data_IF_827167670466
#
_entry.id   IF_827167670466
#
_cell.length_a   1.000
_cell.length_b   1.000
_cell.length_c   1.000
_cell.angle_alpha   90.00
_cell.angle_beta   90.00
_cell.angle_gamma   90.00
#
_symmetry.space_group_name_H-M   'P 1'
#
loop_
_entity.id
_entity.type
_entity.pdbx_description
1 polymer ?
#
# COMPACT_ATOMS: atom_id res chain seq x y z
N UNK A 1 24.22 -34.09 24.33
CA UNK A 1 23.32 -32.82 24.80
C UNK A 1 23.55 -31.09 24.19
N UNK A 2 22.79 -31.18 23.40
CA UNK A 2 22.57 -29.88 22.43
C UNK A 2 22.87 -28.47 23.35
N UNK A 3 23.71 -27.64 22.65
CA UNK A 3 23.71 -26.58 22.90
C UNK A 3 22.98 -25.17 21.85
N UNK A 4 21.52 -24.90 23.00
CA UNK A 4 20.77 -23.95 22.04
C UNK A 4 21.63 -22.58 21.89
N UNK A 5 21.74 -22.21 20.70
CA UNK A 5 22.27 -21.02 20.51
C UNK A 5 21.06 -19.91 20.24
N UNK A 6 19.96 -20.02 21.36
CA UNK A 6 18.82 -18.92 21.18
C UNK A 6 18.57 -18.18 22.93
N UNK A 7 19.76 -18.45 23.60
CA UNK A 7 19.51 -18.08 24.78
C UNK A 7 20.03 -16.47 25.20
N UNK A 8 20.09 -15.54 23.57
CA UNK A 8 20.74 -14.32 23.91
C UNK A 8 19.58 -13.05 23.81
N UNK A 9 18.33 -12.81 23.51
CA UNK A 9 17.62 -12.08 23.67
C UNK A 9 17.34 -11.25 24.59
N UNK A 10 17.83 -11.36 25.96
CA UNK A 10 17.23 -10.69 26.86
C UNK A 10 18.47 -9.64 27.98
N UNK A 11 19.30 -9.17 27.44
CA UNK A 11 20.23 -8.80 27.89
C UNK A 11 20.84 -7.61 27.04
N UNK A 12 20.41 -6.33 26.66
CA UNK A 12 20.94 -5.79 25.78
C UNK A 12 19.25 -4.55 25.37
N UNK A 13 18.81 -4.39 26.27
CA UNK A 13 18.21 -3.06 25.98
C UNK A 13 18.01 -1.91 27.15
N UNK A 14 19.61 -1.96 27.86
CA UNK A 14 19.27 -1.31 29.12
C UNK A 14 20.58 -0.21 28.93
N UNK A 15 21.40 -0.25 27.92
CA UNK A 15 22.57 0.36 27.36
C UNK A 15 22.45 1.43 26.04
N UNK A 16 21.27 1.77 25.69
CA UNK A 16 21.14 2.96 24.65
C UNK A 16 20.28 4.03 25.42
N UNK A 17 20.35 4.80 26.34
CA UNK A 17 19.84 5.85 27.44
C UNK A 17 21.25 6.86 26.63
N UNK A 18 21.19 7.21 24.99
CA UNK A 18 22.12 8.24 25.20
C UNK A 18 21.43 9.53 25.73
N UNK A 19 21.76 10.18 25.84
CA UNK A 19 21.72 11.83 26.95
C UNK A 19 20.31 12.22 25.55
N UNK A 20 19.33 12.36 25.73
CA UNK A 20 18.48 13.07 25.22
C UNK A 20 18.90 14.17 26.34
N UNK A 21 19.50 16.02 25.88
CA UNK A 21 19.43 16.24 26.22
C UNK A 21 17.99 16.87 26.99
N UNK A 22 17.69 17.16 27.94
CA UNK A 22 16.49 17.36 28.56
C UNK A 22 15.37 18.27 28.22
N UNK A 23 14.67 17.67 27.41
CA UNK A 23 13.70 18.70 26.10
C UNK A 23 12.85 19.47 27.09
N UNK A 24 13.18 20.64 27.26
CA UNK A 24 12.35 21.56 28.28
C UNK A 24 11.01 21.60 27.17
N UNK A 25 9.93 21.95 28.22
CA UNK A 25 8.49 22.09 27.55
C UNK A 25 8.40 23.44 26.54
N UNK A 26 9.27 24.79 27.46
CA UNK A 26 9.58 25.51 26.89
C UNK A 26 10.03 25.74 25.41
N UNK A 27 11.13 24.78 25.21
CA UNK A 27 11.63 24.88 23.72
C UNK A 27 10.92 24.76 22.71
N UNK A 28 9.83 23.70 23.12
CA UNK A 28 8.96 23.51 22.13
C UNK A 28 7.52 25.04 21.73
N UNK A 29 7.19 25.75 22.57
CA UNK A 29 6.31 27.36 22.56
C UNK A 29 7.76 28.03 22.04
N UNK A 30 8.78 28.08 22.27
CA UNK A 30 9.76 28.78 21.30
C UNK A 30 9.85 28.02 19.71
N UNK A 31 9.85 26.83 19.44
CA UNK A 31 9.97 26.50 18.57
C UNK A 31 8.49 26.72 17.71
N UNK A 32 7.48 26.43 17.97
CA UNK A 32 5.97 27.18 17.55
C UNK A 32 6.38 28.31 17.30
N UNK A 33 6.42 29.40 18.47
CA UNK A 33 6.54 30.74 17.58
C UNK A 33 7.70 31.07 16.65
N UNK A 34 8.68 30.89 16.51
CA UNK A 34 9.82 30.83 15.57
C UNK A 34 9.14 30.75 14.11
N UNK A 35 8.48 29.16 14.44
CA UNK A 35 7.62 28.73 13.05
C UNK A 35 6.49 29.59 12.81
N UNK A 36 5.93 30.00 13.41
CA UNK A 36 4.40 30.79 13.27
C UNK A 36 5.48 32.38 12.81
N UNK A 37 6.58 33.10 13.24
CA UNK A 37 6.73 33.92 12.50
C UNK A 37 8.07 33.82 11.19
N UNK A 38 7.97 32.73 11.19
CA UNK A 38 8.42 32.12 9.90
C UNK A 38 7.39 31.92 8.74
N UNK A 39 5.91 32.39 8.84
CA UNK A 39 5.12 32.38 8.39
C UNK A 39 4.26 30.71 8.29
N UNK A 40 4.59 29.93 9.06
CA UNK A 40 3.88 28.61 8.83
C UNK A 40 2.34 29.20 9.57
N UNK A 41 0.82 29.21 8.93
CA UNK A 41 -0.25 29.70 9.23
C UNK A 41 -0.83 28.36 9.37
N UNK A 42 -0.90 27.24 9.43
CA UNK A 42 -1.81 26.06 9.83
C UNK A 42 -2.23 26.18 10.85
N UNK A 43 -3.39 25.54 10.73
CA UNK A 43 -4.34 25.13 12.34
C UNK A 43 -3.35 23.88 12.74
N UNK A 44 -3.20 23.11 12.24
CA UNK A 44 -2.24 21.70 12.37
C UNK A 44 -0.35 21.69 11.91
N UNK A 45 0.16 21.91 13.27
CA UNK A 45 1.78 21.96 13.52
C UNK A 45 1.80 20.27 13.54
N UNK A 46 3.32 19.93 13.35
CA UNK A 46 3.98 18.90 13.54
C UNK A 46 5.37 19.29 14.02
N UNK A 47 5.86 19.54 15.54
CA UNK A 47 7.42 19.87 15.34
C UNK A 47 7.73 18.28 16.28
N UNK A 48 8.77 18.32 15.65
CA UNK A 48 9.92 17.38 15.89
C UNK A 48 11.01 17.66 16.68
N UNK A 49 11.49 17.25 17.73
CA UNK A 49 12.78 17.94 18.44
C UNK A 49 13.80 17.50 17.67
N UNK A 50 15.07 17.85 17.90
CA UNK A 50 16.04 17.22 17.53
C UNK A 50 16.90 16.19 18.34
N UNK A 51 17.31 15.14 17.16
CA UNK A 51 17.45 13.87 17.55
C UNK A 51 19.39 13.96 18.45
N UNK A 52 19.59 15.07 18.23
CA UNK A 52 20.94 15.06 18.90
C UNK A 52 21.34 16.85 18.24
N UNK A 53 22.25 17.34 19.16
CA UNK A 53 22.89 18.64 19.44
C UNK A 53 23.52 19.25 18.27
N UNK A 54 23.43 19.02 16.94
CA UNK A 54 23.96 18.82 15.59
C UNK A 54 22.69 19.08 14.95
N UNK A 55 21.51 18.67 14.89
CA UNK A 55 20.46 18.63 14.10
C UNK A 55 19.54 19.56 14.50
N UNK A 56 18.68 20.20 13.45
CA UNK A 56 17.50 21.30 14.09
C UNK A 56 16.15 20.58 14.45
N UNK A 57 15.49 21.55 15.37
CA UNK A 57 14.23 20.97 15.04
C UNK A 57 13.30 21.41 13.95
N UNK A 58 12.55 20.41 14.13
CA UNK A 58 11.77 20.81 12.45
C UNK A 58 9.73 20.96 12.76
N UNK A 59 9.76 21.46 12.09
CA UNK A 59 8.60 22.09 12.11
C UNK A 59 7.51 22.14 10.95
N UNK A 60 6.39 21.36 11.23
CA UNK A 60 5.89 20.92 9.71
C UNK A 60 4.56 21.27 9.65
N UNK A 61 4.20 21.59 8.62
CA UNK A 61 1.84 21.82 8.80
C UNK A 61 2.07 20.48 8.16
N UNK A 62 0.54 20.13 8.48
CA UNK A 62 -0.04 19.06 8.34
C UNK A 62 -1.46 18.86 8.16
N UNK A 63 -1.83 20.22 7.49
CA UNK A 63 -3.29 20.84 6.74
C UNK A 63 -3.10 20.01 5.82
N UNK A 64 -3.73 18.64 5.34
CA UNK A 64 -3.28 18.53 3.82
C UNK A 64 -4.77 18.46 3.17
N UNK A 65 -6.07 19.19 3.81
CA UNK A 65 -7.27 19.59 2.82
C UNK A 65 -6.71 20.55 2.50
N UNK A 66 -7.51 21.16 1.27
CA UNK A 66 -7.60 21.97 0.43
C UNK A 66 -7.89 23.27 1.14
N UNK A 67 -7.60 24.85 1.20
CA UNK A 67 -6.14 24.93 0.29
C UNK A 67 -4.64 24.06 0.84
N UNK A 68 -3.60 23.20 0.41
CA UNK A 68 -2.73 22.35 0.85
C UNK A 68 -1.79 23.26 1.76
N UNK A 69 -1.53 23.28 3.12
CA UNK A 69 -0.91 23.98 3.77
C UNK A 69 0.24 22.44 4.50
N UNK A 70 1.10 22.64 3.90
CA UNK A 70 2.59 21.53 3.84
C UNK A 70 3.81 22.31 3.61
N UNK A 71 3.99 23.63 4.29
CA UNK A 71 5.52 24.11 3.89
C UNK A 71 6.50 23.42 5.77
N UNK A 72 7.43 23.78 5.62
CA UNK A 72 8.14 22.89 6.52
C UNK A 72 9.44 24.35 6.71
N UNK A 73 9.82 24.66 8.18
CA UNK A 73 10.91 25.10 8.70
C UNK A 73 11.87 24.12 9.54
N UNK A 74 12.87 24.27 9.68
CA UNK A 74 14.57 24.06 10.28
C UNK A 74 14.42 25.32 11.38
N UNK A 75 14.70 24.61 12.31
CA UNK A 75 15.14 25.72 13.70
C UNK A 75 16.30 25.76 14.43
N UNK A 76 17.52 26.12 14.35
CA UNK A 76 18.50 25.53 15.41
C UNK A 76 18.18 26.08 16.86
N UNK A 77 18.89 24.66 17.30
CA UNK A 77 18.83 24.64 18.69
C UNK A 77 19.60 25.28 19.50
N UNK A 78 20.73 25.63 19.43
CA UNK A 78 20.91 26.60 20.21
C UNK A 78 20.50 28.32 20.24
N UNK A 79 20.43 28.79 18.68
CA UNK A 79 20.26 30.19 18.84
C UNK A 79 18.26 30.22 18.61
N UNK A 80 17.82 28.95 18.03
CA UNK A 80 16.33 29.25 18.02
C UNK A 80 15.83 30.17 16.38
N UNK A 81 17.19 30.03 15.54
CA UNK A 81 16.93 30.84 14.17
C UNK A 81 16.46 30.04 13.20
N UNK A 82 15.78 30.16 12.41
CA UNK A 82 15.55 29.45 11.21
C UNK A 82 16.48 29.56 10.17
N UNK A 83 16.70 28.09 10.06
CA UNK A 83 17.91 28.05 9.23
C UNK A 83 18.06 27.31 8.17
N UNK A 84 16.49 26.86 7.90
CA UNK A 84 16.20 26.59 6.61
C UNK A 84 15.00 26.59 6.51
N UNK A 85 14.04 26.51 5.36
CA UNK A 85 12.76 26.74 4.89
C UNK A 85 11.82 25.86 3.72
N UNK A 86 11.35 25.19 3.55
CA UNK A 86 10.39 24.10 2.51
C UNK A 86 9.32 24.98 2.05
N UNK A 87 8.95 25.34 1.60
CA UNK A 87 7.36 25.53 0.80
C UNK A 87 6.84 25.11 -0.40
N UNK A 88 5.49 24.55 0.02
CA UNK A 88 4.49 23.90 -0.86
C UNK A 88 4.81 25.04 -2.35
N UNK A 89 4.79 25.82 -2.09
CA UNK A 89 4.90 26.69 -3.42
C UNK A 89 6.01 26.36 -4.68
N UNK A 90 6.87 25.98 -3.66
CA UNK A 90 8.51 25.52 -4.36
C UNK A 90 8.07 24.46 -4.99
N UNK A 91 7.34 22.81 -4.97
CA UNK A 91 7.43 22.26 -5.36
C UNK A 91 7.64 21.91 -6.97
N UNK A 92 8.19 21.00 -7.25
CA UNK A 92 7.72 20.69 -8.96
C UNK A 92 6.19 20.36 -8.92
N UNK A 93 6.02 20.78 -10.18
CA UNK A 93 4.22 19.93 -10.34
C UNK A 93 3.90 18.83 -9.83
N UNK A 94 4.91 17.78 -10.32
CA UNK A 94 4.34 16.38 -10.44
C UNK A 94 5.11 15.86 -9.33
N UNK A 95 5.47 16.65 -7.81
CA UNK A 95 5.14 16.23 -6.57
C UNK A 95 3.94 17.07 -6.34
N UNK A 96 3.20 18.24 -6.81
CA UNK A 96 2.12 18.14 -5.66
C UNK A 96 0.75 17.73 -7.04
N UNK A 97 1.21 17.51 -8.05
CA UNK A 97 0.13 16.08 -8.43
C UNK A 97 0.12 14.89 -7.82
N UNK A 98 1.01 14.14 -6.96
CA UNK A 98 1.50 12.72 -6.13
C UNK A 98 0.82 13.39 -4.82
N UNK A 99 1.04 14.54 -4.85
CA UNK A 99 0.29 14.67 -3.33
C UNK A 99 -1.19 15.28 -3.03
N UNK A 100 -1.49 15.59 -4.26
CA UNK A 100 -3.09 15.81 -4.39
C UNK A 100 -3.83 14.28 -4.71
N UNK A 101 -3.39 14.12 -5.54
CA UNK A 101 -3.63 12.37 -5.88
C UNK A 101 -3.89 11.44 -4.67
N UNK A 102 -2.82 11.41 -3.56
CA UNK A 102 -2.41 10.46 -2.74
C UNK A 102 -3.80 11.26 -1.55
N UNK A 103 -3.67 12.35 -1.03
CA UNK A 103 -4.90 12.77 -0.50
C UNK A 103 -6.23 13.06 -0.88
N UNK A 104 -6.52 13.11 -2.40
CA UNK A 104 -8.05 12.94 -2.82
C UNK A 104 -8.47 11.34 -2.48
N UNK A 105 -7.36 10.84 -3.05
CA UNK A 105 -7.29 8.76 -2.72
C UNK A 105 -8.02 8.83 -1.46
N UNK A 106 -7.55 9.36 -0.02
CA UNK A 106 -7.67 9.15 0.81
C UNK A 106 -8.60 10.16 1.58
N UNK A 107 -9.21 10.53 0.29
CA UNK A 107 -10.37 11.34 1.09
C UNK A 107 -10.71 13.09 1.65
N UNK A 108 -9.22 13.22 2.23
CA UNK A 108 -8.79 14.04 2.61
C UNK A 108 -8.71 15.71 1.79
N UNK A 109 -8.36 15.82 0.84
CA UNK A 109 -8.24 16.65 -0.36
C UNK A 109 -9.76 17.75 0.14
N UNK A 110 -10.25 17.50 -0.45
CA UNK A 110 -12.22 17.97 -0.11
C UNK A 110 -12.95 17.86 0.85
N UNK A 111 -12.27 17.29 1.76
CA UNK A 111 -13.35 16.70 2.96
C UNK A 111 -14.51 15.60 2.59
N UNK A 112 -15.41 16.49 3.17
CA UNK A 112 -16.63 15.74 2.79
C UNK A 112 -17.41 15.13 1.75
N UNK A 113 -16.98 15.58 0.59
CA UNK A 113 -17.77 15.72 -0.78
C UNK A 113 -16.41 15.10 -1.21
N UNK A 114 -15.42 14.78 -1.25
CA UNK A 114 -14.53 13.37 -1.54
C UNK A 114 -14.72 12.21 -0.91
N UNK A 115 -15.41 12.26 0.71
CA UNK A 115 -15.71 10.75 1.17
C UNK A 115 -16.86 10.76 0.47
N UNK A 116 -17.57 11.64 0.63
CA UNK A 116 -19.02 10.70 -0.20
C UNK A 116 -18.89 10.53 -2.07
N UNK A 117 -17.88 11.08 -2.91
CA UNK A 117 -17.09 10.63 -3.52
C UNK A 117 -16.91 9.24 -3.81
N UNK A 118 -16.15 9.00 -2.77
CA UNK A 118 -15.02 7.72 -2.99
C UNK A 118 -16.26 6.50 -2.19
N UNK A 119 -17.42 6.69 -1.04
CA UNK A 119 -18.53 6.06 -1.07
C UNK A 119 -18.98 5.46 -2.28
N UNK A 120 -19.67 6.47 -2.71
CA UNK A 120 -20.15 6.46 -4.04
C UNK A 120 -19.40 5.35 -5.12
N UNK A 121 -18.15 5.44 -5.59
CA UNK A 121 -17.22 4.58 -6.01
C UNK A 121 -17.25 3.69 -5.77
N UNK A 122 -16.97 3.08 -4.06
CA UNK A 122 -17.02 1.99 -3.67
C UNK A 122 -18.27 1.09 -3.43
N UNK A 123 -19.42 1.39 -3.69
CA UNK A 123 -20.51 1.13 -3.19
C UNK A 123 -20.96 0.55 -5.39
N UNK A 124 -20.44 1.16 -6.21
CA UNK A 124 -20.71 1.08 -7.22
C UNK A 124 -19.91 0.08 -7.64
N UNK A 125 -18.60 -0.25 -7.02
CA UNK A 125 -17.98 -1.25 -7.59
C UNK A 125 -18.35 -2.74 -6.60
N UNK A 126 -18.59 -2.74 -5.30
CA UNK A 126 -19.52 -3.66 -4.78
C UNK A 126 -20.43 -4.26 -5.27
N UNK A 127 -21.20 -3.43 -5.87
CA UNK A 127 -22.94 -3.70 -6.99
C UNK A 127 -22.22 -4.18 -8.22
N UNK A 128 -21.27 -3.50 -8.85
CA UNK A 128 -21.13 -4.34 -10.52
C UNK A 128 -19.95 -5.69 -10.04
N UNK A 129 -19.48 -6.01 -8.91
CA UNK A 129 -18.76 -7.46 -8.79
C UNK A 129 -20.47 -8.12 -8.31
N UNK A 130 -21.09 -7.87 -7.11
CA UNK A 130 -22.44 -8.36 -7.17
C UNK A 130 -22.68 -8.99 -8.32
N UNK A 131 -22.97 -7.76 -9.58
CA UNK A 131 -24.26 -8.07 -10.83
C UNK A 131 -23.43 -8.80 -11.47
N UNK A 132 -21.72 -8.55 -11.84
CA UNK A 132 -20.83 -9.61 -12.40
C UNK A 132 -21.12 -11.46 -12.41
N UNK A 133 -21.18 -10.99 -10.50
CA UNK A 133 -21.35 -12.78 -10.32
C UNK A 133 -22.62 -13.33 -10.48
N UNK A 134 -23.66 -12.62 -10.19
CA UNK A 134 -25.12 -12.53 -10.51
C UNK A 134 -25.19 -13.14 -11.72
N UNK A 135 -24.94 -12.42 -13.12
CA UNK A 135 -24.94 -12.35 -14.52
C UNK A 135 -23.76 -14.08 -14.76
N UNK A 136 -22.76 -14.04 -14.30
CA UNK A 136 -21.74 -15.27 -14.15
C UNK A 136 -22.90 -16.43 -13.99
N UNK A 137 -23.66 -16.68 -12.88
CA UNK A 137 -24.43 -17.65 -12.29
C UNK A 137 -25.54 -17.90 -13.07
N UNK A 138 -26.35 -16.64 -14.12
CA UNK A 138 -27.33 -16.72 -14.49
C UNK A 138 -27.04 -17.70 -16.06
N UNK A 139 -25.56 -16.82 -16.33
CA UNK A 139 -25.62 -17.69 -18.33
C UNK A 139 -24.13 -18.77 -18.02
N UNK A 140 -24.40 -19.25 -16.27
CA UNK A 140 -23.30 -20.46 -16.76
C UNK A 140 -24.20 -21.66 -17.29
N UNK A 141 -23.02 -21.97 -18.72
CA UNK A 141 -24.03 -23.28 -19.55
C UNK A 141 -24.05 -24.61 -18.56
N UNK A 142 -24.91 -25.10 -18.48
CA UNK A 142 -25.28 -26.30 -17.73
C UNK A 142 -24.51 -27.68 -17.85
N UNK A 143 -23.74 -27.39 -18.75
CA UNK A 143 -22.77 -28.41 -19.00
C UNK A 143 -21.16 -28.46 -18.57
N UNK A 144 -21.04 -27.05 -18.67
CA UNK A 144 -19.46 -26.55 -18.47
C UNK A 144 -19.07 -26.91 -17.12
N UNK A 145 -19.83 -27.61 -16.13
CA UNK A 145 -19.49 -27.77 -15.25
C UNK A 145 -18.04 -28.90 -14.97
N UNK A 146 -18.23 -29.95 -15.94
CA UNK A 146 -17.54 -31.34 -16.29
C UNK A 146 -17.18 -31.52 -17.51
N UNK A 147 -16.94 -30.66 -18.42
CA UNK A 147 -15.80 -30.65 -19.54
C UNK A 147 -14.24 -30.56 -19.64
N UNK A 148 -13.95 -31.69 -19.49
CA UNK A 148 -12.26 -31.43 -19.33
C UNK A 148 -11.46 -30.13 -20.05
N UNK A 149 -12.36 -30.00 -20.96
CA UNK A 149 -12.18 -29.20 -22.64
C UNK A 149 -12.02 -27.30 -22.05
N UNK A 150 -12.54 -27.37 -20.49
CA UNK A 150 -12.55 -26.10 -20.48
C UNK A 150 -11.90 -25.38 -19.58
N UNK A 151 -10.84 -26.30 -18.97
CA UNK A 151 -9.79 -26.01 -17.93
C UNK A 151 -8.56 -24.73 -18.10
N UNK A 152 -8.21 -24.07 -17.44
CA UNK A 152 -7.01 -23.67 -17.98
C UNK A 152 -5.79 -24.13 -18.73
N UNK A 153 -5.60 -25.27 -18.15
CA UNK A 153 -4.37 -26.26 -18.49
C UNK A 153 -4.90 -26.26 -19.91
N UNK A 154 -5.98 -27.27 -20.32
CA UNK A 154 -6.12 -27.22 -21.10
C UNK A 154 -5.87 -25.92 -22.62
N UNK A 155 -6.36 -25.23 -21.95
CA UNK A 155 -6.38 -23.67 -22.72
C UNK A 155 -5.06 -23.71 -22.91
N UNK A 156 -4.05 -23.46 -22.03
CA UNK A 156 -2.45 -23.23 -22.22
C UNK A 156 -2.08 -24.18 -22.91
N UNK A 157 -2.23 -25.05 -22.51
CA UNK A 157 -1.84 -26.27 -23.92
C UNK A 157 -2.52 -26.45 -24.85
N UNK A 158 -3.52 -25.58 -25.35
CA UNK A 158 -3.90 -25.49 -27.04
C UNK A 158 -3.06 -24.22 -27.47
N UNK A 159 -2.49 -23.48 -26.88
CA UNK A 159 -1.83 -22.41 -27.51
C UNK A 159 -0.26 -22.73 -28.13
N UNK A 160 0.12 -22.09 -29.29
CA UNK A 160 1.13 -21.95 -30.10
C UNK A 160 2.56 -22.32 -28.85
N UNK A 161 3.52 -23.26 -29.33
CA UNK A 161 4.41 -23.21 -28.43
C UNK A 161 5.70 -22.16 -27.96
N UNK A 162 5.40 -20.64 -28.69
CA UNK A 162 6.03 -19.31 -28.90
C UNK A 162 5.02 -18.81 -27.44
N UNK A 163 4.12 -18.89 -27.74
CA UNK A 163 2.86 -18.24 -26.93
C UNK A 163 2.48 -18.58 -25.30
N UNK A 164 2.95 -20.02 -25.48
CA UNK A 164 3.30 -20.55 -24.19
C UNK A 164 4.07 -20.01 -23.68
N UNK A 165 5.36 -19.98 -23.79
CA UNK A 165 6.29 -20.02 -23.13
C UNK A 165 6.42 -18.38 -22.82
N UNK A 166 5.84 -17.19 -23.71
CA UNK A 166 5.51 -16.06 -23.29
C UNK A 166 4.32 -15.47 -22.30
N UNK A 167 3.39 -16.69 -22.02
CA UNK A 167 2.52 -16.70 -20.95
C UNK A 167 2.77 -16.98 -19.81
N UNK A 168 3.94 -18.19 -19.94
CA UNK A 168 4.97 -18.55 -18.68
C UNK A 168 5.61 -17.11 -17.83
N UNK A 169 6.44 -16.87 -19.24
CA UNK A 169 7.24 -16.24 -18.96
C UNK A 169 6.28 -14.68 -17.96
N UNK A 170 5.60 -14.26 -18.21
CA UNK A 170 4.60 -13.15 -18.15
C UNK A 170 4.51 -13.52 -16.57
N UNK A 171 3.78 -14.83 -16.33
CA UNK A 171 2.91 -14.81 -15.40
C UNK A 171 3.87 -15.02 -14.59
N UNK A 172 5.11 -15.57 -14.46
CA UNK A 172 6.51 -16.05 -13.49
C UNK A 172 6.80 -14.19 -13.14
N UNK A 173 6.82 -13.91 -13.85
CA UNK A 173 7.61 -12.22 -13.87
C UNK A 173 6.65 -11.33 -12.92
N UNK A 174 5.28 -11.54 -13.32
CA UNK A 174 4.25 -10.83 -12.78
C UNK A 174 4.26 -11.32 -11.19
N UNK A 175 4.44 -12.60 -11.12
CA UNK A 175 3.90 -13.63 -9.78
C UNK A 175 5.10 -13.00 -8.85
N UNK A 176 6.23 -12.92 -9.42
CA UNK A 176 7.71 -12.20 -8.85
C UNK A 176 7.46 -10.79 -8.35
N UNK A 177 6.22 -9.98 -8.90
CA UNK A 177 7.00 -8.66 -8.66
C UNK A 177 5.58 -8.11 -7.88
N UNK A 178 4.20 -9.15 -7.87
CA UNK A 178 3.27 -9.31 -6.76
C UNK A 178 2.70 -10.81 -6.50
N UNK A 179 3.40 -10.65 -5.36
CA UNK A 179 3.56 -12.53 -4.73
C UNK A 179 2.16 -12.23 -4.54
N UNK A 180 1.36 -11.64 -3.91
CA UNK A 180 -0.15 -12.50 -3.41
C UNK A 180 -1.00 -12.86 -4.95
N UNK A 181 -0.80 -12.16 -5.83
CA UNK A 181 -1.34 -12.65 -6.90
C UNK A 181 -0.52 -13.95 -7.82
N UNK A 182 1.05 -14.11 -7.68
CA UNK A 182 1.40 -15.47 -7.86
C UNK A 182 0.90 -16.31 -7.31
N UNK A 183 0.70 -16.06 -5.73
CA UNK A 183 0.49 -17.28 -5.08
C UNK A 183 -1.33 -17.69 -5.20
N UNK A 184 -2.28 -16.62 -5.84
CA UNK A 184 -3.41 -16.49 -5.74
C UNK A 184 -3.58 -17.81 -7.28
N UNK A 185 -2.71 -17.40 -8.18
CA UNK A 185 -2.37 -18.02 -9.45
C UNK A 185 -2.21 -19.62 -8.72
N UNK A 186 -1.74 -19.67 -8.51
CA UNK A 186 -1.15 -20.81 -8.12
C UNK A 186 -2.03 -21.67 -7.54
N UNK A 187 -3.01 -21.32 -6.18
CA UNK A 187 -3.67 -22.03 -5.72
C UNK A 187 -5.28 -21.88 -7.10
N UNK A 188 -5.22 -21.58 -8.16
CA UNK A 188 -6.43 -21.41 -8.92
C UNK A 188 -5.65 -22.60 -10.20
N UNK A 189 -4.54 -22.78 -10.25
CA UNK A 189 -3.75 -23.99 -11.19
C UNK A 189 -4.15 -25.32 -10.83
N UNK A 190 -4.06 -25.27 -9.41
CA UNK A 190 -4.17 -26.20 -8.21
C UNK A 190 -5.46 -27.03 -8.23
N UNK A 191 -6.66 -26.33 -8.48
CA UNK A 191 -8.15 -26.39 -8.17
C UNK A 191 -8.51 -26.88 -9.33
N UNK A 192 -8.18 -26.05 -10.19
CA UNK A 192 -8.40 -26.06 -11.89
C UNK A 192 -7.76 -27.63 -12.38
N UNK A 193 -6.61 -28.58 -11.86
CA UNK A 193 -5.39 -29.48 -12.14
C UNK A 193 -6.99 -30.58 -11.20
N UNK A 194 -6.96 -30.78 -10.19
CA UNK A 194 -7.96 -31.21 -9.11
C UNK A 194 -9.38 -31.34 -9.99
N UNK A 195 -9.75 -30.65 -10.45
CA UNK A 195 -10.97 -30.23 -11.34
C UNK A 195 -10.97 -30.94 -12.79
N UNK A 196 -9.71 -31.18 -13.47
CA UNK A 196 -9.85 -31.84 -14.17
C UNK A 196 -9.17 -32.79 -14.42
N UNK A 197 -8.29 -33.84 -13.15
CA UNK A 197 -8.15 -35.29 -13.10
C UNK A 197 -9.68 -35.61 -12.64
N UNK A 198 -10.53 -35.17 -12.11
CA UNK A 198 -11.90 -35.72 -11.19
C UNK A 198 -12.46 -35.76 -12.17
N UNK A 199 -12.82 -34.69 -13.39
CA UNK A 199 -13.98 -35.31 -14.64
C UNK A 199 -12.96 -36.12 -15.72
N UNK A 200 -11.38 -36.22 -15.73
CA UNK A 200 -10.84 -37.67 -16.76
C UNK A 200 -11.18 -38.41 -16.01
N UNK A 201 -11.58 -39.25 -14.33
CA UNK A 201 -11.40 -40.10 -13.94
C UNK A 201 -13.36 -40.63 -14.11
N UNK A 202 -13.85 -39.71 -14.01
CA UNK A 202 -15.27 -39.98 -14.65
C UNK A 202 -15.47 -40.55 -16.16
N UNK A 203 -15.28 -39.82 -16.83
CA UNK A 203 -15.12 -40.47 -17.87
C UNK A 203 -14.59 -41.82 -18.53
N UNK A 204 -13.58 -42.43 -17.75
CA UNK A 204 -13.20 -43.33 -17.96
C UNK A 204 -13.93 -45.16 -17.42
N UNK A 205 -14.62 -44.19 -16.46
CA UNK A 205 -15.67 -45.23 -15.33
C UNK A 205 -16.99 -45.57 -16.73
N UNK A 206 -17.55 -44.37 -17.48
CA UNK A 206 -18.87 -44.21 -18.14
C UNK A 206 -18.04 -45.36 -19.51
N UNK A 207 -16.85 -45.07 -19.84
CA UNK A 207 -16.54 -45.99 -21.03
C UNK A 207 -16.25 -47.71 -20.93
N UNK A 208 -16.52 -47.71 -19.86
CA UNK A 208 -16.20 -49.42 -19.34
C UNK A 208 -17.78 -49.76 -19.31
N UNK A 209 -18.85 -49.29 -19.15
CA UNK A 209 -20.01 -50.01 -18.96
C UNK A 209 -21.00 -50.21 -20.38
#
# INVERSE_FOLDING_TARGET
MTHDPHAGHHMDVMAMAQHQPALQLAQFDQALAAARQAGLNASRLEIRPPVSDDRAWTVNEIDRRWPTQVDAVAIDGATMQVVDRTRFADFPLMAKLTRWGVDFHMGILFGLANQLLLVGFGCALCVTIGVGYRLWWIRRPPQAAWDPAHSLLQAWLSLAWPARSLVLGLAFALGLAMPLMGASLLLFIAVDYLRWRAATAMRMMKSSD
#
